data_IF_379196473563
#
_entry.id   IF_379196473563
#
_cell.length_a   1.000
_cell.length_b   1.000
_cell.length_c   1.000
_cell.angle_alpha   90.00
_cell.angle_beta   90.00
_cell.angle_gamma   90.00
#
_symmetry.space_group_name_H-M   'P 1'
#
loop_
_entity.id
_entity.type
_entity.pdbx_description
1 polymer ?
#
# COMPACT_ATOMS: atom_id res chain seq x y z
N UNK A 1 1.69 44.51 -69.23
CA UNK A 1 2.74 44.74 -68.29
C UNK A 1 1.91 44.14 -66.98
N UNK A 2 2.35 42.86 -66.53
CA UNK A 2 2.55 42.92 -64.92
C UNK A 2 2.70 41.36 -64.92
N UNK A 3 4.04 41.70 -64.05
CA UNK A 3 4.84 40.59 -63.34
C UNK A 3 4.47 39.91 -62.32
N UNK A 4 4.87 39.13 -61.36
CA UNK A 4 5.36 38.54 -59.81
C UNK A 4 4.49 37.64 -60.01
N UNK A 5 4.63 36.27 -58.95
CA UNK A 5 5.68 36.37 -58.62
C UNK A 5 5.45 34.69 -58.19
N UNK A 6 6.33 33.54 -58.09
CA UNK A 6 6.20 32.75 -57.15
C UNK A 6 7.53 32.49 -56.37
N UNK A 7 6.78 32.40 -54.88
CA UNK A 7 7.50 32.05 -53.67
C UNK A 7 7.08 31.49 -52.84
N UNK A 8 7.96 30.53 -52.14
CA UNK A 8 7.31 29.64 -51.18
C UNK A 8 8.06 30.14 -49.72
N UNK A 9 7.21 30.48 -48.73
CA UNK A 9 7.92 29.96 -47.37
C UNK A 9 6.95 29.29 -46.53
N UNK A 10 6.69 28.13 -46.07
CA UNK A 10 6.30 27.30 -44.79
C UNK A 10 6.59 27.67 -43.52
N UNK A 11 5.67 28.98 -43.03
CA UNK A 11 5.81 28.58 -41.94
C UNK A 11 4.59 29.19 -41.06
N UNK A 12 3.55 28.87 -41.19
CA UNK A 12 2.24 29.25 -39.97
C UNK A 12 2.00 28.21 -39.16
N UNK A 13 3.10 28.19 -38.10
CA UNK A 13 3.24 28.23 -36.55
C UNK A 13 1.67 27.92 -36.08
N UNK A 14 1.32 26.88 -35.65
CA UNK A 14 0.36 26.23 -34.44
C UNK A 14 0.03 26.94 -33.66
N UNK A 15 -1.56 27.84 -34.05
CA UNK A 15 -2.09 28.52 -32.92
C UNK A 15 -3.02 27.92 -32.55
N UNK A 16 -3.43 28.16 -31.66
CA UNK A 16 -4.77 28.48 -30.88
C UNK A 16 -5.64 27.20 -31.02
N UNK A 17 -5.49 26.26 -29.91
CA UNK A 17 -6.74 26.47 -28.58
C UNK A 17 -6.33 26.37 -27.32
N UNK A 18 -5.59 27.47 -26.35
CA UNK A 18 -5.24 26.76 -25.26
C UNK A 18 -6.39 27.72 -24.50
N UNK A 19 -7.41 27.13 -24.51
CA UNK A 19 -9.29 27.71 -24.25
C UNK A 19 -8.92 27.29 -22.46
N UNK A 20 -8.83 28.23 -22.16
CA UNK A 20 -9.30 29.28 -20.84
C UNK A 20 -8.46 27.61 -19.82
N UNK A 21 -7.48 28.34 -18.70
CA UNK A 21 -7.08 28.37 -18.01
C UNK A 21 -7.98 28.56 -16.99
N UNK A 22 -9.30 28.22 -16.46
CA UNK A 22 -9.83 27.89 -15.46
C UNK A 22 -9.20 26.28 -14.97
N UNK A 23 -8.91 26.13 -13.68
CA UNK A 23 -8.53 25.28 -13.32
C UNK A 23 -8.74 23.85 -13.19
N UNK A 24 -7.51 23.56 -13.95
CA UNK A 24 -8.05 21.98 -14.86
C UNK A 24 -7.62 20.84 -13.76
N UNK A 25 -8.87 20.19 -13.38
CA UNK A 25 -8.82 19.12 -12.91
C UNK A 25 -7.17 18.35 -12.86
N UNK A 26 -6.95 17.37 -11.87
CA UNK A 26 -5.61 16.72 -11.66
C UNK A 26 -5.87 15.47 -12.90
N UNK A 27 -4.43 14.87 -13.41
CA UNK A 27 -4.46 14.00 -14.84
C UNK A 27 -5.18 12.31 -14.19
N UNK A 28 -5.12 12.59 -13.19
CA UNK A 28 -5.92 11.52 -12.66
C UNK A 28 -7.03 11.63 -11.39
N UNK A 29 -8.24 12.42 -12.16
CA UNK A 29 -9.44 13.12 -11.47
C UNK A 29 -10.36 11.68 -11.97
N UNK A 30 -10.03 10.64 -12.91
CA UNK A 30 -10.88 9.48 -13.38
C UNK A 30 -9.95 8.25 -13.29
N UNK A 31 -10.63 7.36 -12.93
CA UNK A 31 -10.23 5.90 -12.65
C UNK A 31 -9.75 5.25 -13.49
N UNK A 32 -10.22 5.74 -15.37
CA UNK A 32 -9.25 5.66 -15.69
C UNK A 32 -7.98 5.51 -16.77
N UNK A 33 -7.34 7.02 -15.97
CA UNK A 33 -6.10 7.44 -15.88
C UNK A 33 -5.59 7.63 -14.34
N UNK A 34 -5.53 5.82 -13.64
CA UNK A 34 -5.08 6.22 -12.70
C UNK A 34 -3.30 6.45 -12.20
N UNK A 35 -2.66 7.35 -11.69
CA UNK A 35 -1.47 7.53 -11.42
C UNK A 35 -0.69 6.15 -10.17
N UNK A 36 -0.02 5.87 -11.57
CA UNK A 36 0.45 4.59 -10.67
C UNK A 36 1.84 4.73 -9.53
N UNK A 37 1.06 3.87 -8.50
CA UNK A 37 2.34 3.56 -7.68
C UNK A 37 2.93 2.35 -7.39
N UNK A 38 4.09 2.85 -7.10
CA UNK A 38 5.13 1.79 -7.15
C UNK A 38 5.43 1.78 -5.42
N UNK A 39 5.08 0.20 -4.95
CA UNK A 39 5.49 -0.10 -3.68
C UNK A 39 6.29 -0.02 -3.16
N UNK A 40 7.07 -0.05 -1.79
CA UNK A 40 8.59 0.25 -1.79
C UNK A 40 8.73 -0.13 -0.06
N UNK A 41 10.16 -0.35 0.10
CA UNK A 41 10.43 -0.65 1.29
C UNK A 41 10.66 0.39 2.21
N UNK A 42 10.80 1.64 1.76
CA UNK A 42 10.61 2.87 2.43
C UNK A 42 9.12 3.60 1.46
N UNK A 43 8.52 4.51 2.44
CA UNK A 43 8.17 5.38 2.09
C UNK A 43 8.59 6.54 0.83
N UNK A 44 7.99 6.41 -0.51
CA UNK A 44 8.68 7.53 -1.52
C UNK A 44 7.35 7.94 -2.03
N UNK A 45 7.34 9.34 -1.51
CA UNK A 45 6.03 9.93 -1.42
C UNK A 45 6.04 10.64 -3.11
N UNK A 46 4.73 10.17 -3.67
CA UNK A 46 4.12 10.91 -5.12
C UNK A 46 3.20 11.93 -4.22
N UNK A 47 3.30 13.41 -5.27
CA UNK A 47 2.38 14.32 -4.85
C UNK A 47 1.17 13.98 -5.37
N UNK A 48 0.14 14.59 -5.04
CA UNK A 48 -0.97 14.38 -4.84
C UNK A 48 -1.78 15.68 -4.62
N UNK A 49 -2.76 15.91 -5.65
CA UNK A 49 -3.91 17.09 -5.02
C UNK A 49 -5.36 16.58 -5.58
N UNK A 50 -6.67 17.24 -4.45
CA UNK A 50 -7.42 17.67 -5.24
C UNK A 50 -7.85 18.50 -5.70
N UNK A 51 -7.36 19.67 -6.07
CA UNK A 51 -7.87 20.71 -6.39
C UNK A 51 -8.44 20.87 -7.89
N UNK A 52 -9.50 21.43 -7.66
CA UNK A 52 -10.59 21.25 -8.78
C UNK A 52 -10.36 19.82 -9.46
N UNK A 53 -10.59 18.95 -8.61
CA UNK A 53 -11.28 16.92 -8.98
C UNK A 53 -12.47 17.12 -9.01
N UNK A 54 -13.06 15.83 -9.63
CA UNK A 54 -14.59 15.48 -10.07
C UNK A 54 -14.74 14.61 -9.18
N UNK A 55 -15.63 14.11 -8.59
CA UNK A 55 -16.78 13.06 -8.33
C UNK A 55 -16.64 12.13 -9.52
N UNK A 56 -15.84 10.83 -9.25
CA UNK A 56 -15.92 9.81 -10.19
C UNK A 56 -17.25 9.04 -10.03
N UNK A 57 -18.52 9.13 -11.07
CA UNK A 57 -19.74 8.28 -10.95
C UNK A 57 -19.59 6.59 -11.71
N UNK A 58 -20.90 6.20 -11.03
CA UNK A 58 -21.01 5.16 -11.80
C UNK A 58 -20.55 3.47 -11.15
N UNK A 59 -19.46 3.46 -10.57
CA UNK A 59 -19.59 2.06 -9.71
C UNK A 59 -20.29 1.87 -8.58
N UNK A 60 -21.02 1.09 -8.01
CA UNK A 60 -21.62 0.48 -7.11
C UNK A 60 -20.87 0.94 -5.34
N UNK A 61 -19.85 -0.14 -5.61
CA UNK A 61 -18.71 0.11 -4.65
C UNK A 61 -17.85 1.42 -4.44
N UNK A 62 -18.01 2.43 -5.32
CA UNK A 62 -18.09 3.60 -5.10
C UNK A 62 -18.75 4.38 -4.78
N UNK A 63 -19.45 4.00 -3.94
CA UNK A 63 -20.70 4.52 -2.69
C UNK A 63 -20.45 5.90 -3.16
N UNK A 64 -21.89 6.19 -3.94
CA UNK A 64 -21.88 7.23 -4.74
C UNK A 64 -22.18 8.57 -3.91
N UNK A 65 -21.69 8.87 -3.14
CA UNK A 65 -21.74 10.39 -2.25
C UNK A 65 -20.67 11.39 -2.52
N UNK A 66 -21.26 11.48 -3.42
CA UNK A 66 -21.65 13.37 -3.83
C UNK A 66 -19.55 14.39 -4.19
N UNK A 67 -18.77 13.46 -3.51
CA UNK A 67 -17.31 13.95 -3.02
C UNK A 67 -16.16 13.88 -4.24
N UNK A 68 -15.42 14.73 -4.54
CA UNK A 68 -14.35 14.70 -5.86
C UNK A 68 -13.24 13.36 -5.41
N UNK A 69 -12.93 13.15 -5.94
CA UNK A 69 -11.77 12.07 -6.09
C UNK A 69 -10.51 12.21 -7.01
N UNK A 70 -9.53 10.90 -6.64
CA UNK A 70 -8.04 11.41 -7.80
C UNK A 70 -7.95 9.85 -7.34
N UNK A 71 -7.65 9.02 -8.32
CA UNK A 71 -7.39 7.45 -7.91
C UNK A 71 -5.59 7.49 -8.43
N UNK A 72 -5.69 6.46 -8.28
CA UNK A 72 -4.13 6.04 -8.01
C UNK A 72 -4.27 4.06 -8.48
N UNK A 73 -3.37 3.50 -8.74
CA UNK A 73 -3.64 2.07 -9.23
C UNK A 73 -1.80 1.48 -8.37
N UNK A 74 -2.34 0.14 -7.94
CA UNK A 74 -0.43 -0.35 -7.76
C UNK A 74 -0.80 -1.86 -7.53
N UNK A 75 0.41 -2.83 -8.07
CA UNK A 75 0.36 -3.97 -8.15
C UNK A 75 0.94 -4.27 -6.56
N UNK A 76 0.34 -5.36 -5.83
CA UNK A 76 0.47 -5.87 -4.47
C UNK A 76 1.66 -6.55 -4.41
N UNK A 77 2.41 -6.11 -3.26
CA UNK A 77 4.15 -7.05 -3.13
C UNK A 77 3.62 -7.62 -2.08
N UNK A 78 3.25 -7.69 -0.99
CA UNK A 78 2.73 -8.22 -0.01
C UNK A 78 1.16 -8.35 0.08
N UNK A 79 0.54 -9.15 1.21
CA UNK A 79 -0.52 -9.25 1.36
C UNK A 79 -1.23 -8.08 2.06
N UNK A 80 -0.03 -7.24 2.89
CA UNK A 80 -0.48 -5.98 3.89
C UNK A 80 0.51 -5.26 3.63
N UNK A 81 0.32 -4.14 2.26
CA UNK A 81 0.97 -2.87 2.14
C UNK A 81 0.19 -1.97 3.36
N UNK A 82 1.26 -1.19 3.74
CA UNK A 82 1.41 0.36 4.15
C UNK A 82 0.69 1.56 3.76
N UNK A 83 -0.39 2.34 3.33
CA UNK A 83 -0.82 2.56 2.54
C UNK A 83 -0.86 3.74 3.16
N UNK A 84 -0.24 5.15 3.32
CA UNK A 84 0.13 6.77 4.18
C UNK A 84 -0.36 7.86 2.98
N UNK A 85 -1.47 8.34 3.69
CA UNK A 85 -1.83 9.90 2.80
C UNK A 85 -1.26 10.41 3.90
N UNK A 86 -0.23 11.51 3.72
CA UNK A 86 0.49 12.70 4.28
C UNK A 86 0.09 14.09 3.98
N UNK A 87 0.37 15.03 4.78
CA UNK A 87 0.37 16.51 4.59
C UNK A 87 -0.70 16.85 3.88
N UNK A 88 -1.84 16.85 4.14
CA UNK A 88 -3.43 16.79 3.23
C UNK A 88 -3.05 18.19 3.82
N UNK A 89 -3.28 19.40 2.44
CA UNK A 89 -3.83 20.58 2.22
C UNK A 89 -4.71 21.23 3.33
N UNK A 90 -4.71 22.47 3.82
CA UNK A 90 -5.89 22.87 4.15
C UNK A 90 -6.93 22.91 4.01
N UNK A 91 -7.52 22.83 2.71
CA UNK A 91 -8.62 22.97 1.94
C UNK A 91 -9.18 21.72 1.80
N UNK A 92 -8.23 20.34 1.75
CA UNK A 92 -8.92 19.25 1.57
C UNK A 92 -9.47 18.49 2.63
N UNK A 93 -11.05 18.88 2.72
CA UNK A 93 -11.44 18.95 4.06
C UNK A 93 -12.31 17.12 4.05
N UNK A 94 -12.39 16.62 5.28
CA UNK A 94 -12.78 15.59 5.55
C UNK A 94 -12.48 14.14 4.46
N UNK A 95 -10.75 14.57 4.61
CA UNK A 95 -10.02 13.43 3.56
C UNK A 95 -10.22 11.45 3.99
N UNK A 96 -10.16 10.98 2.98
CA UNK A 96 -10.74 9.32 2.95
C UNK A 96 -10.25 8.99 2.12
N UNK A 97 -9.89 7.49 1.80
CA UNK A 97 -9.38 6.85 1.34
C UNK A 97 -10.04 5.53 1.24
N UNK A 98 -9.88 5.17 -0.08
CA UNK A 98 -10.62 3.72 -0.39
C UNK A 98 -9.67 2.22 -1.00
N UNK A 99 -9.68 1.27 -1.02
CA UNK A 99 -8.42 -0.06 -1.91
C UNK A 99 -9.90 -0.59 -2.63
N UNK A 100 -9.67 -0.91 -3.84
CA UNK A 100 -10.72 -1.73 -4.40
C UNK A 100 -9.84 -2.60 -5.50
N UNK A 101 -10.38 -3.83 -5.76
CA UNK A 101 -10.36 -4.94 -6.69
C UNK A 101 -11.42 -5.12 -7.96
N UNK A 102 -10.49 -5.65 -8.84
CA UNK A 102 -11.80 -5.98 -9.96
C UNK A 102 -11.96 -5.03 -10.92
N UNK A 103 -12.97 -4.83 -11.94
CA UNK A 103 -13.20 -3.74 -12.87
C UNK A 103 -13.76 -2.95 -12.78
N UNK A 104 -13.97 -1.71 -13.47
CA UNK A 104 -14.95 -0.90 -13.11
C UNK A 104 -16.58 -1.51 -13.51
N UNK A 105 -17.87 -1.15 -12.19
CA UNK A 105 -18.92 -1.52 -12.57
C UNK A 105 -19.04 -3.16 -11.75
N UNK A 106 -17.49 -3.34 -11.49
CA UNK A 106 -18.19 -4.77 -10.22
C UNK A 106 -16.92 -4.37 -9.58
N UNK A 107 -16.47 -3.06 -9.04
CA UNK A 107 -14.84 -2.99 -7.95
C UNK A 107 -15.64 -3.84 -6.76
N UNK A 108 -14.60 -4.61 -5.45
CA UNK A 108 -14.97 -4.72 -4.69
C UNK A 108 -14.04 -4.06 -3.42
N UNK A 109 -15.29 -3.81 -2.27
CA UNK A 109 -14.25 -2.88 -1.36
C UNK A 109 -13.48 -3.49 -0.87
N UNK A 110 -12.06 -3.52 -0.57
CA UNK A 110 -10.97 -4.19 0.36
C UNK A 110 -10.83 -3.23 1.84
N UNK A 111 -11.02 -1.94 1.95
CA UNK A 111 -11.12 -0.96 2.38
C UNK A 111 -11.51 0.37 2.08
N UNK A 112 -12.21 1.15 2.99
CA UNK A 112 -12.85 2.54 2.78
C UNK A 112 -12.81 2.97 4.25
N UNK A 113 -12.27 4.21 4.63
CA UNK A 113 -12.29 4.68 5.68
C UNK A 113 -11.91 5.98 5.62
N UNK A 114 -11.54 7.15 7.08
CA UNK A 114 -10.72 7.78 7.04
C UNK A 114 -9.35 7.55 6.36
N UNK A 115 -8.44 8.73 5.80
CA UNK A 115 -6.93 8.81 5.35
C UNK A 115 -5.90 8.13 6.57
N UNK A 116 -5.88 8.57 7.88
CA UNK A 116 -5.45 8.53 9.16
C UNK A 116 -5.74 6.20 9.46
N UNK A 117 -6.85 6.08 8.99
CA UNK A 117 -6.96 4.78 9.37
C UNK A 117 -6.48 3.62 8.39
N UNK A 118 -6.01 3.84 7.02
CA UNK A 118 -5.44 3.06 6.33
C UNK A 118 -4.12 2.84 6.59
N UNK A 119 -3.28 2.79 7.40
CA UNK A 119 -1.72 2.80 7.89
C UNK A 119 -1.77 1.78 8.66
N UNK A 120 -2.95 1.22 9.62
CA UNK A 120 -2.75 -0.22 10.45
C UNK A 120 -3.83 -1.21 10.13
N UNK A 121 -4.59 -0.61 9.34
CA UNK A 121 -5.65 -1.89 9.08
C UNK A 121 -5.08 -3.15 7.61
N UNK A 122 -4.95 -4.29 8.00
CA UNK A 122 -4.91 -5.70 7.44
C UNK A 122 -5.91 -5.54 6.12
N UNK A 123 -5.23 -5.61 5.18
CA UNK A 123 -5.97 -5.52 3.79
C UNK A 123 -6.24 -6.86 3.03
N UNK A 124 -5.66 -8.21 3.50
CA UNK A 124 -5.43 -9.18 2.75
C UNK A 124 -5.53 -9.36 1.08
N UNK A 125 -4.97 -8.71 0.41
CA UNK A 125 -4.32 -8.30 -0.68
C UNK A 125 -3.78 -9.36 -1.19
N UNK A 126 -3.84 -10.06 -3.07
CA UNK A 126 -3.35 -11.47 -3.09
C UNK A 126 -1.96 -10.34 -4.07
N UNK A 127 -0.92 -11.05 -3.71
CA UNK A 127 0.26 -10.84 -4.23
C UNK A 127 0.72 -10.91 -5.91
N UNK A 128 0.83 -10.15 -6.78
CA UNK A 128 0.83 -9.88 -8.13
C UNK A 128 -0.63 -8.58 -8.57
N UNK A 129 -1.64 -8.68 -8.20
CA UNK A 129 -2.72 -8.54 -8.72
C UNK A 129 -2.55 -7.27 -8.29
N UNK A 130 -3.25 -6.47 -9.33
CA UNK A 130 -3.08 -4.99 -9.02
C UNK A 130 -4.58 -4.18 -8.53
N UNK A 131 -4.37 -3.10 -7.29
CA UNK A 131 -5.41 -2.88 -6.69
C UNK A 131 -5.71 -1.15 -7.27
N UNK A 132 -6.89 -0.75 -6.53
CA UNK A 132 -7.14 1.17 -7.41
C UNK A 132 -7.43 1.17 -5.76
N UNK A 133 -6.69 2.45 -5.56
CA UNK A 133 -6.77 3.81 -4.56
C UNK A 133 -7.15 4.58 -5.14
N UNK A 134 -8.72 4.75 -4.50
CA UNK A 134 -9.47 6.41 -4.60
C UNK A 134 -9.12 6.95 -3.42
N UNK A 135 -8.43 8.29 -3.56
CA UNK A 135 -8.34 9.18 -2.49
C UNK A 135 -9.28 10.38 -2.92
N UNK A 136 -10.50 10.34 -1.88
CA UNK A 136 -11.67 11.48 -2.08
C UNK A 136 -11.85 11.88 -0.65
N UNK A 137 -12.87 13.11 -0.65
CA UNK A 137 -13.50 13.80 0.00
C UNK A 137 -14.63 13.37 0.64
N UNK A 138 -15.19 13.29 1.81
CA UNK A 138 -16.56 13.46 2.31
C UNK A 138 -17.23 14.49 1.98
N UNK A 139 -16.46 15.75 1.64
CA UNK A 139 -17.07 16.23 0.94
C UNK A 139 -17.58 16.99 -0.19
N UNK A 140 -18.80 17.37 -0.53
CA UNK A 140 -18.64 17.79 -2.18
C UNK A 140 -18.65 18.80 -3.14
N UNK A 141 -17.98 19.65 -2.47
CA UNK A 141 -16.99 21.19 -3.03
C UNK A 141 -15.78 20.76 -3.38
N UNK A 142 -14.51 20.58 -4.26
CA UNK A 142 -13.82 20.33 -4.50
C UNK A 142 -12.94 21.54 -4.28
N UNK A 143 -11.85 21.97 -3.66
CA UNK A 143 -11.10 23.18 -3.62
C UNK A 143 -10.66 23.56 -4.97
N UNK A 144 -10.08 24.73 -4.77
CA UNK A 144 -9.73 25.65 -5.58
C UNK A 144 -7.76 26.20 -5.60
N UNK A 145 -7.77 25.67 -3.79
CA UNK A 145 -6.36 25.67 -3.56
C UNK A 145 -6.59 24.89 -2.88
N UNK A 146 -4.83 24.79 -2.34
CA UNK A 146 -4.77 24.20 -0.77
C UNK A 146 -4.99 22.26 -0.45
N UNK A 147 -5.58 22.14 -1.77
CA UNK A 147 -6.17 20.53 -1.77
C UNK A 147 -4.79 19.22 -2.19
N UNK A 148 -3.41 19.64 -1.71
CA UNK A 148 -2.24 19.18 -2.15
C UNK A 148 -2.20 17.79 -0.69
N UNK A 149 -1.59 16.60 -1.10
CA UNK A 149 -1.41 15.57 -0.31
C UNK A 149 0.01 15.17 -0.87
N UNK A 150 0.63 14.49 0.12
CA UNK A 150 1.81 13.14 -0.49
C UNK A 150 0.87 11.69 -0.11
N UNK A 151 1.38 10.92 -0.77
CA UNK A 151 1.18 9.19 -0.87
C UNK A 151 2.02 8.61 -1.17
N UNK A 152 2.25 7.31 -0.58
CA UNK A 152 2.88 6.64 -0.62
C UNK A 152 2.57 4.76 -0.85
N UNK A 153 3.04 3.89 -0.94
CA UNK A 153 2.67 2.28 -0.28
C UNK A 153 4.29 1.98 0.57
N UNK A 154 4.16 1.97 1.60
CA UNK A 154 5.52 1.19 2.62
C UNK A 154 4.89 -0.44 2.54
N UNK A 155 5.67 -1.27 1.88
CA UNK A 155 5.43 -2.44 1.57
C UNK A 155 7.26 -3.44 1.84
N UNK A 156 6.45 -4.20 2.80
CA UNK A 156 7.83 -4.74 3.22
C UNK A 156 7.15 -6.68 2.89
N UNK A 157 7.61 -7.21 2.16
CA UNK A 157 7.61 -8.68 1.73
C UNK A 157 7.86 -9.54 3.12
N UNK A 158 6.44 -10.36 3.21
CA UNK A 158 7.00 -11.50 4.67
C UNK A 158 8.18 -12.10 4.63
N UNK A 159 9.01 -12.38 5.67
CA UNK A 159 9.98 -13.05 5.61
C UNK A 159 9.99 -14.20 4.72
N UNK A 160 11.27 -14.34 4.70
CA UNK A 160 11.55 -15.75 4.16
C UNK A 160 10.88 -16.86 4.48
N UNK A 161 11.36 -16.93 6.11
CA UNK A 161 11.19 -18.47 7.04
C UNK A 161 9.94 -17.79 7.32
N UNK A 162 8.75 -17.27 6.78
CA UNK A 162 7.18 -17.17 7.13
C UNK A 162 6.39 -18.81 7.26
N UNK A 163 6.71 -19.19 5.85
CA UNK A 163 6.82 -20.86 5.46
C UNK A 163 7.77 -21.78 6.36
N UNK A 164 6.62 -22.92 6.77
CA UNK A 164 7.65 -23.71 7.61
C UNK A 164 8.53 -24.63 6.74
N UNK A 165 8.20 -24.40 4.95
CA UNK A 165 9.17 -25.63 4.71
C UNK A 165 11.04 -24.75 4.70
N UNK A 166 10.77 -23.23 4.60
CA UNK A 166 11.93 -22.03 4.28
C UNK A 166 12.44 -22.36 5.95
N UNK A 167 12.54 -23.33 6.65
CA UNK A 167 13.17 -22.74 8.04
C UNK A 167 14.63 -22.24 8.01
N UNK A 168 15.02 -20.88 9.04
CA UNK A 168 16.60 -20.59 9.22
C UNK A 168 17.11 -21.40 10.06
N UNK A 169 18.04 -21.85 9.79
CA UNK A 169 19.07 -22.64 10.52
C UNK A 169 19.53 -21.57 11.50
N UNK A 170 19.58 -21.30 13.52
CA UNK A 170 20.67 -21.22 14.01
C UNK A 170 21.72 -22.44 13.75
N UNK A 171 22.74 -21.71 14.21
CA UNK A 171 24.13 -21.88 14.97
C UNK A 171 24.10 -22.13 16.73
N UNK A 172 23.43 -23.22 17.35
CA UNK A 172 23.84 -23.61 18.45
C UNK A 172 25.56 -23.36 19.45
N UNK A 173 25.66 -22.54 20.15
CA UNK A 173 26.91 -22.78 20.90
C UNK A 173 27.04 -22.48 21.85
N UNK A 174 28.14 -22.48 22.92
CA UNK A 174 28.06 -22.43 24.58
C UNK A 174 27.94 -20.61 24.60
N UNK A 175 28.10 -19.97 23.42
CA UNK A 175 27.48 -18.49 23.54
C UNK A 175 27.33 -17.98 22.39
N UNK A 176 25.83 -17.36 22.50
CA UNK A 176 25.18 -16.68 21.15
C UNK A 176 26.42 -15.19 20.81
N UNK A 177 27.67 -15.97 19.91
CA UNK A 177 28.42 -15.23 19.09
C UNK A 177 27.52 -14.61 17.69
N UNK A 178 26.74 -15.08 16.91
CA UNK A 178 25.89 -15.07 15.61
C UNK A 178 24.91 -14.80 15.83
N UNK A 179 24.35 -13.76 16.27
CA UNK A 179 22.99 -13.57 16.17
C UNK A 179 22.31 -13.74 15.15
N UNK A 180 21.18 -14.04 14.43
CA UNK A 180 20.17 -14.15 13.70
C UNK A 180 19.33 -12.95 13.72
N UNK A 181 18.95 -11.66 12.54
CA UNK A 181 18.67 -10.88 12.46
C UNK A 181 17.02 -11.01 11.66
N UNK A 182 16.04 -11.07 12.21
CA UNK A 182 14.43 -11.35 12.22
C UNK A 182 13.81 -10.44 12.10
N UNK A 183 12.60 -10.70 11.54
CA UNK A 183 11.32 -9.46 11.75
C UNK A 183 10.03 -10.50 11.15
N UNK A 184 9.30 -10.06 11.65
CA UNK A 184 7.67 -10.43 11.49
C UNK A 184 6.52 -9.85 10.65
N UNK A 185 7.69 -8.88 10.56
CA UNK A 185 6.70 -7.79 9.04
C UNK A 185 5.67 -8.83 8.08
N UNK A 186 4.42 -8.68 8.21
CA UNK A 186 3.69 -9.21 7.12
C UNK A 186 3.52 -10.65 7.15
N UNK A 187 4.77 -11.44 8.35
CA UNK A 187 4.38 -12.53 8.09
C UNK A 187 2.91 -13.33 8.69
N UNK A 188 2.70 -14.15 7.57
CA UNK A 188 1.26 -14.78 7.92
C UNK A 188 1.20 -16.32 9.03
N UNK A 189 0.13 -16.00 9.83
CA UNK A 189 -0.04 -16.94 10.69
C UNK A 189 0.16 -18.39 9.92
N UNK A 190 0.92 -19.30 10.65
CA UNK A 190 1.09 -20.49 10.09
C UNK A 190 -0.19 -21.22 10.38
N UNK A 191 -0.69 -22.47 9.51
CA UNK A 191 -2.17 -23.08 9.77
C UNK A 191 -1.96 -24.53 10.47
N UNK A 192 -3.00 -24.32 11.74
CA UNK A 192 -2.53 -25.05 12.82
C UNK A 192 -2.21 -24.45 14.06
N UNK A 193 -1.60 -23.37 14.15
CA UNK A 193 -1.26 -22.68 15.23
C UNK A 193 -2.67 -22.60 15.58
N UNK A 194 -2.93 -23.40 16.96
CA UNK A 194 -3.87 -22.82 18.20
C UNK A 194 -4.05 -21.83 18.72
N UNK A 195 -4.86 -21.05 18.69
CA UNK A 195 -4.64 -19.86 19.65
C UNK A 195 -4.33 -20.63 20.89
N UNK A 196 -3.32 -20.35 21.15
CA UNK A 196 -2.77 -20.91 23.03
C UNK A 196 -3.74 -20.13 23.80
N UNK A 197 -4.86 -20.47 24.91
CA UNK A 197 -5.76 -19.76 25.56
C UNK A 197 -5.09 -18.82 26.34
N UNK A 198 -5.34 -17.69 26.05
CA UNK A 198 -4.79 -16.55 26.80
C UNK A 198 -4.14 -15.62 26.34
N UNK A 199 -3.94 -15.97 24.68
CA UNK A 199 -3.09 -14.76 23.99
C UNK A 199 -4.22 -14.58 23.19
N UNK A 200 -4.06 -13.24 22.83
CA UNK A 200 -4.59 -12.47 21.73
C UNK A 200 -4.64 -13.30 20.65
N UNK A 201 -5.31 -13.21 19.55
CA UNK A 201 -5.41 -13.42 17.95
C UNK A 201 -3.51 -13.44 17.49
N UNK A 202 -2.82 -14.69 16.96
CA UNK A 202 -1.54 -14.58 16.37
C UNK A 202 -1.47 -14.42 15.55
N UNK A 203 -0.69 -12.70 14.90
CA UNK A 203 -0.79 -12.07 13.77
C UNK A 203 -0.16 -12.87 13.00
N UNK A 204 1.02 -13.74 13.12
CA UNK A 204 2.11 -13.70 11.98
C UNK A 204 3.30 -14.81 12.75
N UNK A 205 3.42 -16.00 12.30
CA UNK A 205 4.92 -16.35 13.19
C UNK A 205 5.88 -16.28 11.87
N UNK A 206 7.23 -17.31 12.41
CA UNK A 206 8.35 -17.38 11.56
C UNK A 206 9.69 -18.41 12.28
N UNK A 207 9.91 -18.99 11.25
CA UNK A 207 10.49 -20.05 11.39
C UNK A 207 11.89 -20.66 11.69
N UNK A 208 12.45 -21.21 12.87
CA UNK A 208 13.86 -21.76 12.76
C UNK A 208 14.22 -22.91 13.35
N UNK A 209 14.95 -23.26 13.20
CA UNK A 209 15.65 -24.61 13.56
C UNK A 209 17.27 -24.26 14.20
N UNK A 210 17.44 -25.74 14.91
CA UNK A 210 18.77 -26.10 15.44
C UNK A 210 19.14 -27.03 16.40
N UNK A 211 19.93 -27.65 15.95
CA UNK A 211 20.55 -28.70 17.05
C UNK A 211 20.92 -28.39 18.59
N UNK A 212 20.25 -28.78 19.19
CA UNK A 212 21.05 -28.67 20.91
C UNK A 212 21.81 -29.31 21.33
N UNK A 213 22.57 -28.59 22.14
CA UNK A 213 24.28 -28.82 22.54
C UNK A 213 23.59 -29.27 24.21
N UNK A 214 22.97 -29.09 24.52
CA UNK A 214 22.74 -29.73 25.83
C UNK A 214 21.00 -29.53 25.99
N UNK A 215 20.54 -30.46 27.40
CA UNK A 215 19.31 -30.70 27.58
C UNK A 215 18.47 -30.06 27.43
N UNK A 216 18.81 -28.56 28.16
CA UNK A 216 17.85 -27.56 28.28
C UNK A 216 19.07 -25.91 27.57
N UNK A 217 19.09 -25.97 26.65
CA UNK A 217 19.04 -24.82 25.71
C UNK A 217 19.14 -23.71 26.20
N UNK A 218 19.20 -22.18 26.19
CA UNK A 218 18.93 -20.94 26.35
C UNK A 218 18.59 -20.21 24.87
N UNK A 219 17.45 -19.67 24.69
CA UNK A 219 17.13 -19.08 23.56
C UNK A 219 16.85 -17.52 23.64
N UNK A 220 17.60 -16.96 23.40
CA UNK A 220 17.81 -15.71 23.39
C UNK A 220 17.33 -14.26 22.50
N UNK A 221 16.09 -13.52 22.47
CA UNK A 221 16.14 -12.42 21.78
C UNK A 221 16.70 -11.39 21.86
N UNK A 222 17.11 -10.13 21.15
CA UNK A 222 17.37 -9.04 21.64
C UNK A 222 17.20 -7.90 20.67
N UNK A 223 16.77 -6.54 20.77
CA UNK A 223 16.05 -5.68 20.18
C UNK A 223 14.61 -5.95 19.39
N UNK A 224 14.24 -6.67 20.54
CA UNK A 224 12.63 -7.10 19.92
C UNK A 224 11.91 -5.08 20.00
N UNK A 225 11.40 -5.43 18.43
CA UNK A 225 10.26 -4.21 18.05
C UNK A 225 9.12 -3.85 18.92
N UNK A 226 8.62 -2.37 19.37
CA UNK A 226 7.82 -2.18 20.17
C UNK A 226 6.51 -2.41 19.61
N UNK A 227 6.33 -2.99 18.38
CA UNK A 227 4.96 -3.78 17.57
C UNK A 227 4.91 -5.01 18.29
N UNK A 228 5.35 -5.98 18.60
CA UNK A 228 5.66 -7.26 19.37
C UNK A 228 5.31 -7.28 20.54
N UNK A 229 3.81 -7.12 21.05
CA UNK A 229 3.36 -7.02 22.14
C UNK A 229 3.05 -8.27 23.09
N UNK A 230 3.65 -9.43 22.32
CA UNK A 230 3.31 -10.83 22.99
C UNK A 230 4.26 -11.68 21.62
N UNK A 231 5.59 -12.48 22.41
CA UNK A 231 6.52 -13.59 21.95
C UNK A 231 5.73 -15.25 22.72
N UNK A 232 5.62 -16.14 21.92
CA UNK A 232 5.05 -17.57 22.12
C UNK A 232 6.28 -18.05 21.19
N UNK A 233 6.91 -19.41 22.02
CA UNK A 233 7.90 -20.18 21.22
C UNK A 233 6.70 -21.36 21.62
N UNK A 234 6.57 -22.29 19.73
CA UNK A 234 5.93 -23.67 19.82
C UNK A 234 7.12 -24.18 18.83
N UNK A 235 7.09 -25.32 19.46
CA UNK A 235 7.82 -26.48 18.74
C UNK A 235 6.96 -27.70 17.97
N UNK A 236 6.84 -27.74 16.90
CA UNK A 236 6.78 -28.93 16.13
C UNK A 236 7.43 -29.94 16.14
N UNK A 237 7.49 -31.20 16.79
CA UNK A 237 8.04 -32.58 16.62
C UNK A 237 7.13 -33.07 15.61
N UNK A 238 8.13 -33.01 14.36
CA UNK A 238 8.27 -33.84 13.34
C UNK A 238 8.50 -35.17 13.59
N UNK A 239 7.47 -36.55 14.25
CA UNK A 239 7.99 -37.68 14.60
C UNK A 239 7.34 -38.09 13.56
N UNK A 240 7.82 -38.31 12.15
CA UNK A 240 7.27 -39.23 11.11
C UNK A 240 8.11 -40.19 11.19
N UNK A 241 7.67 -41.42 11.74
CA UNK A 241 8.04 -42.87 11.94
C UNK A 241 8.02 -43.54 10.30
#
# INVERSE_FOLDING_TARGET
MKWSLRMALSLVTTLLVNLAVLGQAPVNDLYTSPTILTPGVTCTNVAGTVVNATATPGDPAINAATGYDVWYQFTATSVNPVINVSSPGANFTAPRIQVLSGTFGSMANKFNGPIATALTTPLSLVVGTTYYLRVYSASTTAPTTLGDFNICITDVNAPANDAFANVVTLTSGPTCVTPVSGTIANASPSAGDAQVTGCNSVTGDVWYTFTAQSVNPVISMTNIGTSITGLYFGSVTSVRW
#
